data_IF_563023424406
#
_entry.id   IF_563023424406
#
_cell.length_a   1.000
_cell.length_b   1.000
_cell.length_c   1.000
_cell.angle_alpha   90.00
_cell.angle_beta   90.00
_cell.angle_gamma   90.00
#
_symmetry.space_group_name_H-M   'P 1'
#
loop_
_entity.id
_entity.type
_entity.pdbx_description
1 polymer ?
#
# COMPACT_ATOMS: atom_id res chain seq x y z
N UNK A 1 -7.50 1.53 22.17
CA UNK A 1 -7.64 0.76 21.35
C UNK A 1 -6.92 -0.35 20.64
N UNK A 2 -6.38 -1.50 20.94
CA UNK A 2 -5.16 -1.84 20.63
C UNK A 2 -4.90 -2.16 19.00
N UNK A 3 -3.57 -1.76 18.85
CA UNK A 3 -3.39 -1.73 17.47
C UNK A 3 -2.86 -3.37 17.20
N UNK A 4 -3.60 -3.53 15.96
CA UNK A 4 -3.21 -5.22 15.36
C UNK A 4 -1.83 -4.68 14.54
N UNK A 5 -0.86 -6.16 14.37
CA UNK A 5 0.36 -5.84 13.86
C UNK A 5 0.55 -6.77 12.83
N UNK A 6 0.64 -6.49 10.87
CA UNK A 6 0.72 -7.26 10.13
C UNK A 6 2.09 -6.56 9.49
N UNK A 7 2.42 -7.77 8.16
CA UNK A 7 3.44 -7.43 7.31
C UNK A 7 2.87 -7.71 6.11
N UNK A 8 3.44 -6.71 5.11
CA UNK A 8 3.29 -7.06 3.46
C UNK A 8 3.74 -8.20 2.97
N UNK A 9 3.31 -9.02 2.36
CA UNK A 9 3.51 -10.55 2.22
C UNK A 9 4.46 -10.45 0.65
N UNK A 10 4.54 -9.21 -0.06
CA UNK A 10 5.60 -9.03 -1.37
C UNK A 10 7.03 -8.55 -0.47
N UNK A 11 6.97 -8.14 1.08
CA UNK A 11 8.63 -8.55 1.37
C UNK A 11 9.26 -9.62 0.96
N UNK A 12 8.49 -10.72 0.90
CA UNK A 12 8.79 -11.97 0.60
C UNK A 12 9.07 -13.08 -1.04
N UNK A 13 8.57 -11.77 -2.01
CA UNK A 13 8.10 -12.26 -3.51
C UNK A 13 9.70 -12.03 -3.83
N UNK A 14 9.93 -10.96 -3.83
CA UNK A 14 10.91 -10.22 -4.98
C UNK A 14 12.18 -10.34 -4.62
N UNK A 15 13.10 -10.54 -3.54
CA UNK A 15 14.47 -10.92 -2.88
C UNK A 15 14.61 -12.35 -2.01
N UNK A 16 13.59 -13.10 -2.31
CA UNK A 16 13.35 -14.11 -1.90
C UNK A 16 13.13 -15.68 -2.45
N UNK A 17 13.69 -16.76 -2.46
CA UNK A 17 13.52 -17.62 -3.06
C UNK A 17 12.76 -19.07 -2.30
N UNK A 18 12.27 -19.86 -2.69
CA UNK A 18 11.69 -21.17 -2.16
C UNK A 18 12.84 -21.82 -0.80
N UNK A 19 12.23 -22.24 0.17
CA UNK A 19 11.03 -21.88 0.69
C UNK A 19 10.34 -20.63 1.56
N UNK A 20 11.05 -19.60 1.38
CA UNK A 20 10.90 -18.06 2.01
C UNK A 20 9.71 -17.53 1.53
N UNK A 21 9.52 -17.72 0.35
CA UNK A 21 8.55 -16.66 -0.99
C UNK A 21 7.63 -17.92 -0.95
N UNK A 22 7.28 -18.82 -0.26
CA UNK A 22 6.06 -19.63 -0.37
C UNK A 22 4.64 -19.38 1.21
N UNK A 23 3.87 -19.32 0.39
CA UNK A 23 2.79 -17.97 1.29
C UNK A 23 2.52 -18.83 2.48
N UNK A 24 2.42 -20.18 2.40
CA UNK A 24 2.48 -21.13 3.77
C UNK A 24 3.30 -20.85 4.92
N UNK A 25 4.59 -20.92 4.18
CA UNK A 25 5.76 -20.41 5.05
C UNK A 25 5.89 -18.86 5.66
N UNK A 26 5.41 -18.54 4.87
CA UNK A 26 5.38 -16.91 5.71
C UNK A 26 4.09 -16.96 6.33
N UNK A 27 2.92 -17.28 6.13
CA UNK A 27 1.63 -17.00 7.46
C UNK A 27 2.68 -18.19 8.33
N UNK A 28 2.91 -19.25 7.88
CA UNK A 28 3.97 -20.07 9.35
C UNK A 28 4.79 -19.14 10.33
N UNK A 29 5.72 -18.34 9.81
CA UNK A 29 6.55 -17.61 10.21
C UNK A 29 6.09 -16.29 10.80
N UNK A 30 4.70 -15.63 10.34
CA UNK A 30 4.14 -14.99 10.75
C UNK A 30 3.52 -15.22 12.26
N UNK A 31 2.88 -16.20 12.00
CA UNK A 31 2.11 -16.74 13.63
C UNK A 31 3.09 -17.03 14.49
N UNK A 32 4.33 -17.70 14.65
CA UNK A 32 5.13 -18.07 15.10
C UNK A 32 5.97 -16.95 16.28
N UNK A 33 6.11 -15.32 15.39
CA UNK A 33 6.40 -14.41 15.65
C UNK A 33 5.37 -13.51 16.33
N UNK A 34 4.24 -13.65 16.64
CA UNK A 34 3.10 -13.51 17.11
C UNK A 34 2.64 -12.08 16.32
N UNK A 35 2.58 -12.11 15.23
CA UNK A 35 2.32 -10.97 14.33
C UNK A 35 0.40 -11.25 14.30
N UNK A 36 -0.21 -10.09 14.12
CA UNK A 36 -1.90 -10.50 14.46
C UNK A 36 -2.46 -10.81 12.52
N UNK A 37 -1.63 -10.74 11.77
CA UNK A 37 -2.31 -10.95 10.10
C UNK A 37 -0.79 -10.57 9.60
N UNK A 38 -1.39 -10.39 8.20
CA UNK A 38 -0.89 -10.46 7.15
C UNK A 38 -1.51 -9.66 5.92
N UNK A 39 -0.72 -8.60 5.13
CA UNK A 39 -1.23 -8.27 4.12
C UNK A 39 -0.82 -8.86 2.82
N UNK A 40 -1.54 -9.33 2.22
CA UNK A 40 -1.62 -9.70 0.94
C UNK A 40 -1.07 -9.56 0.08
N UNK A 41 -0.29 -9.36 -0.89
CA UNK A 41 0.63 -9.62 -1.94
C UNK A 41 -0.40 -10.29 -3.15
N UNK A 42 -0.95 -9.76 -3.92
CA UNK A 42 -1.50 -10.79 -4.67
C UNK A 42 -1.31 -10.80 -5.97
N UNK A 43 0.01 -11.15 -6.19
CA UNK A 43 0.93 -11.27 -7.16
C UNK A 43 2.01 -12.17 -7.19
N UNK A 44 2.85 -12.50 -8.36
CA UNK A 44 4.18 -13.18 -8.39
C UNK A 44 3.15 -14.84 -7.80
N UNK A 45 3.94 -15.10 -6.97
CA UNK A 45 3.99 -16.68 -6.55
C UNK A 45 2.88 -16.92 -5.40
N UNK A 46 2.32 -15.62 -4.50
CA UNK A 46 1.46 -15.38 -4.17
C UNK A 46 0.20 -15.75 -4.18
N UNK A 47 -1.09 -15.74 -3.36
CA UNK A 47 -2.34 -15.74 -4.17
C UNK A 47 -3.08 -15.03 -5.03
N UNK A 48 -3.53 -15.15 -5.59
CA UNK A 48 -4.16 -14.11 -6.62
C UNK A 48 -5.52 -15.02 -7.37
N UNK A 49 -6.25 -14.33 -7.67
CA UNK A 49 -7.47 -14.15 -8.17
C UNK A 49 -7.39 -15.56 -9.40
N UNK A 50 -6.41 -15.42 -10.02
CA UNK A 50 -5.85 -16.81 -10.80
C UNK A 50 -5.31 -17.91 -10.53
N UNK A 51 -4.89 -17.93 -8.82
CA UNK A 51 -4.16 -19.45 -8.77
C UNK A 51 -5.23 -19.68 -7.75
N UNK A 52 -6.72 -18.44 -7.51
CA UNK A 52 -7.66 -19.03 -6.24
C UNK A 52 -8.80 -18.38 -7.22
N UNK A 53 -9.07 -19.37 -8.55
CA UNK A 53 -10.55 -18.70 -9.35
C UNK A 53 -12.28 -18.56 -8.63
N UNK A 54 -12.42 -20.15 -7.81
CA UNK A 54 -13.37 -20.28 -7.10
C UNK A 54 -13.58 -20.04 -6.05
N UNK A 55 -14.40 -19.72 -5.25
CA UNK A 55 -14.99 -19.49 -4.01
C UNK A 55 -14.24 -20.22 -2.86
N UNK A 56 -14.78 -21.92 -3.24
CA UNK A 56 -13.51 -22.95 -2.34
C UNK A 56 -12.63 -22.95 -2.27
N UNK A 57 -11.45 -22.34 -3.23
CA UNK A 57 -10.25 -21.80 -3.20
C UNK A 57 -10.01 -20.92 -2.04
N UNK A 58 -10.66 -19.88 -2.27
CA UNK A 58 -10.42 -18.91 -1.52
C UNK A 58 -11.30 -18.77 -0.11
N UNK A 59 -12.10 -19.80 0.24
CA UNK A 59 -12.35 -20.22 1.96
C UNK A 59 -11.17 -21.28 2.32
N UNK A 60 -10.64 -21.98 1.96
CA UNK A 60 -9.20 -22.82 2.14
C UNK A 60 -8.10 -22.09 2.49
N UNK A 61 -7.85 -20.96 1.36
CA UNK A 61 -6.96 -19.82 1.76
C UNK A 61 -7.46 -18.99 3.20
N UNK A 62 -8.27 -18.53 3.33
CA UNK A 62 -8.46 -17.77 4.50
C UNK A 62 -8.70 -18.87 5.62
N UNK A 63 -9.10 -19.74 5.66
CA UNK A 63 -9.34 -21.00 6.75
C UNK A 63 -7.88 -21.08 7.01
N UNK A 64 -6.93 -21.45 6.37
CA UNK A 64 -5.20 -22.14 6.60
C UNK A 64 -4.79 -20.57 7.25
N UNK A 65 -5.11 -19.64 6.49
CA UNK A 65 -4.19 -17.91 7.72
C UNK A 65 -5.20 -18.21 8.73
N UNK A 66 -6.52 -18.59 9.07
CA UNK A 66 -7.12 -18.39 10.29
C UNK A 66 -6.72 -19.54 11.07
N UNK A 67 -6.18 -20.31 10.86
CA UNK A 67 -5.95 -21.77 11.24
C UNK A 67 -4.24 -21.64 12.07
N UNK A 68 -3.76 -20.47 11.45
CA UNK A 68 -2.29 -19.87 12.46
C UNK A 68 -2.82 -18.47 13.33
N UNK A 69 -3.71 -18.48 13.28
CA UNK A 69 -4.25 -17.40 14.31
C UNK A 69 -4.27 -16.34 13.48
N UNK A 70 -3.86 -15.71 12.81
CA UNK A 70 -3.65 -14.57 11.64
C UNK A 70 -4.91 -14.10 10.90
N UNK A 71 -5.05 -12.73 10.88
CA UNK A 71 -6.14 -12.12 9.92
C UNK A 71 -5.44 -11.40 8.74
N UNK A 72 -6.37 -11.13 7.52
CA UNK A 72 -5.79 -10.08 6.49
C UNK A 72 -6.22 -8.85 6.58
N UNK A 73 -5.40 -8.43 6.96
CA UNK A 73 -5.03 -6.77 7.06
C UNK A 73 -5.22 -5.93 5.93
N UNK A 74 -4.82 -6.39 4.94
CA UNK A 74 -5.15 -5.70 3.55
C UNK A 74 -5.24 -6.47 2.00
N UNK A 75 -5.05 -5.79 1.12
CA UNK A 75 -4.54 -6.42 -0.27
C UNK A 75 -3.49 -5.23 -0.99
N UNK A 76 -2.54 -5.99 -1.47
CA UNK A 76 -1.84 -5.01 -2.56
C UNK A 76 -2.64 -5.89 -3.84
N UNK A 77 -3.19 -4.81 -4.62
CA UNK A 77 -3.54 -5.14 -6.36
C UNK A 77 -2.23 -5.48 -7.15
N UNK A 78 -1.86 -6.07 -8.26
CA UNK A 78 -1.45 -6.01 -9.66
C UNK A 78 -2.12 -6.25 -10.54
N UNK A 79 -2.53 -4.44 -10.90
CA UNK A 79 -3.74 -4.45 -12.16
C UNK A 79 -2.60 -4.71 -13.70
N UNK A 80 -1.67 -4.58 -13.82
CA UNK A 80 -0.75 -4.24 -14.60
C UNK A 80 0.15 -5.00 -15.20
N UNK A 81 0.65 -6.14 -14.54
CA UNK A 81 1.48 -7.14 -14.70
C UNK A 81 0.52 -8.27 -15.30
N UNK A 82 -0.78 -8.55 -15.36
CA UNK A 82 -1.40 -9.76 -15.89
C UNK A 82 -1.34 -10.03 -17.45
N UNK A 83 -0.86 -9.03 -18.11
CA UNK A 83 -1.09 -9.13 -19.52
C UNK A 83 -0.29 -7.82 -20.06
N UNK A 84 1.16 -8.23 -20.02
CA UNK A 84 2.23 -6.98 -21.08
C UNK A 84 1.53 -6.68 -22.43
N UNK A 85 1.26 -5.63 -22.53
CA UNK A 85 1.36 -4.38 -21.59
C UNK A 85 -0.65 -4.78 -20.91
N UNK A 86 -0.40 -4.73 -19.44
CA UNK A 86 -1.46 -4.57 -18.93
C UNK A 86 -2.31 -3.36 -18.97
N UNK A 87 -3.61 -3.34 -18.54
CA UNK A 87 -4.38 -2.31 -18.22
C UNK A 87 -4.05 -0.92 -17.54
N UNK A 88 -3.95 0.24 -18.29
CA UNK A 88 -3.20 1.48 -17.38
C UNK A 88 -4.90 2.13 -16.95
N UNK A 89 -4.45 2.90 -15.89
CA UNK A 89 -5.36 3.62 -15.06
C UNK A 89 -5.44 5.01 -16.35
N UNK A 90 -4.60 5.03 -17.20
CA UNK A 90 -4.41 6.37 -17.57
C UNK A 90 -4.95 6.30 -19.38
N UNK A 91 -5.58 4.59 -19.43
CA UNK A 91 -6.07 4.40 -20.59
C UNK A 91 -7.39 4.89 -20.97
N UNK A 92 -7.67 5.19 -22.40
CA UNK A 92 -8.43 6.12 -23.12
C UNK A 92 -9.75 5.42 -22.59
N UNK A 93 -10.04 4.29 -22.68
CA UNK A 93 -10.94 2.90 -22.44
C UNK A 93 -10.02 2.20 -21.08
N UNK A 94 -11.11 2.64 -20.08
CA UNK A 94 -10.75 2.14 -18.51
C UNK A 94 -11.25 0.89 -18.59
N UNK A 95 -12.01 0.34 -19.25
CA UNK A 95 -12.66 -1.27 -19.42
C UNK A 95 -12.02 -2.41 -19.06
N UNK A 96 -11.12 -2.36 -19.21
CA UNK A 96 -10.09 -3.99 -18.49
C UNK A 96 -9.02 -3.67 -17.43
N UNK A 97 -9.19 -2.11 -17.36
CA UNK A 97 -8.88 -1.73 -15.70
C UNK A 97 -9.89 -1.97 -14.71
N UNK A 98 -10.47 -1.60 -14.95
CA UNK A 98 -12.17 -2.07 -14.33
C UNK A 98 -12.43 -3.05 -13.86
N UNK A 99 -12.22 -3.72 -15.40
CA UNK A 99 -12.49 -5.31 -14.83
C UNK A 99 -11.88 -6.41 -14.33
N UNK A 100 -10.37 -5.64 -14.24
CA UNK A 100 -9.30 -6.46 -13.39
C UNK A 100 -9.78 -5.66 -12.06
N UNK A 101 -9.68 -4.97 -11.46
CA UNK A 101 -10.22 -4.23 -10.54
C UNK A 101 -11.34 -5.15 -9.38
N UNK A 102 -12.13 -5.27 -10.36
CA UNK A 102 -14.06 -5.67 -10.17
C UNK A 102 -12.99 -7.20 -9.43
N UNK A 103 -12.37 -7.72 -10.24
CA UNK A 103 -11.87 -9.58 -9.55
C UNK A 103 -11.23 -9.61 -8.91
N UNK A 104 -10.30 -8.72 -8.20
CA UNK A 104 -9.22 -8.39 -6.75
C UNK A 104 -10.80 -7.92 -5.74
N UNK A 105 -11.91 -7.10 -5.92
CA UNK A 105 -12.81 -6.62 -5.36
C UNK A 105 -13.33 -8.41 -4.59
N UNK A 106 -14.00 -9.04 -5.90
CA UNK A 106 -14.64 -10.31 -5.55
C UNK A 106 -13.51 -11.00 -4.81
N UNK A 107 -12.79 -11.17 -5.10
CA UNK A 107 -11.22 -12.18 -4.13
C UNK A 107 -11.35 -11.77 -2.95
N UNK A 108 -10.61 -10.34 -2.41
CA UNK A 108 -10.83 -9.68 -1.39
C UNK A 108 -11.88 -10.25 -0.74
N UNK A 109 -12.90 -9.56 -1.10
CA UNK A 109 -14.85 -9.73 -0.34
C UNK A 109 -14.79 -11.44 0.09
N UNK A 110 -14.04 -12.21 -0.60
CA UNK A 110 -14.56 -13.66 -0.31
C UNK A 110 -13.36 -14.03 0.99
N UNK A 111 -12.31 -13.15 1.05
CA UNK A 111 -11.09 -13.53 2.16
C UNK A 111 -11.56 -13.06 3.32
N UNK A 112 -12.72 -11.85 3.14
CA UNK A 112 -13.22 -11.36 4.30
C UNK A 112 -12.12 -9.70 4.36
N UNK A 113 -11.09 -9.52 3.67
CA UNK A 113 -10.90 -8.43 3.32
C UNK A 113 -11.37 -6.96 3.07
N UNK A 114 -10.95 -5.65 4.10
CA UNK A 114 -11.90 -4.65 4.17
C UNK A 114 -10.56 -3.61 3.64
N UNK A 115 -9.59 -3.80 3.15
CA UNK A 115 -8.53 -2.58 2.49
C UNK A 115 -7.76 -3.07 1.20
N UNK A 116 -8.14 -2.59 0.06
CA UNK A 116 -7.41 -3.29 -1.43
C UNK A 116 -6.61 -1.90 -1.29
N UNK A 117 -5.18 -1.90 -1.98
CA UNK A 117 -4.61 -1.08 -2.15
C UNK A 117 -4.16 -0.95 -3.80
N UNK A 118 -4.34 0.55 -4.72
CA UNK A 118 -4.23 0.62 -5.80
C UNK A 118 -2.47 1.76 -5.55
N UNK A 119 -2.34 1.77 -7.05
CA UNK A 119 -1.16 2.41 -7.39
C UNK A 119 -1.21 3.08 -8.59
N UNK A 120 -0.61 4.32 -8.97
CA UNK A 120 -1.07 4.80 -10.18
C UNK A 120 -0.19 4.39 -11.29
N UNK A 121 1.36 3.55 -10.81
CA UNK A 121 2.28 2.56 -11.71
C UNK A 121 3.01 3.20 -12.95
N UNK A 122 2.19 4.73 -13.44
CA UNK A 122 2.99 5.03 -14.31
C UNK A 122 4.31 5.34 -14.26
N UNK A 123 5.37 5.27 -14.87
CA UNK A 123 6.81 5.68 -14.15
C UNK A 123 6.60 7.68 -14.03
N UNK A 124 7.28 8.51 -13.06
CA UNK A 124 7.26 9.84 -13.32
C UNK A 124 8.03 10.66 -14.43
N UNK A 125 8.02 10.03 -15.47
CA UNK A 125 8.51 11.23 -16.87
C UNK A 125 7.70 10.34 -17.74
N UNK A 126 6.18 9.52 -17.32
CA UNK A 126 5.20 8.96 -18.28
C UNK A 126 4.68 9.99 -19.30
N UNK A 127 4.29 11.34 -18.64
CA UNK A 127 3.70 12.21 -19.45
C UNK A 127 5.16 13.56 -20.06
N UNK A 128 6.15 12.98 -19.79
CA UNK A 128 7.10 13.95 -21.06
C UNK A 128 7.26 13.14 -22.16
N UNK A 129 7.02 11.36 -21.94
CA UNK A 129 7.45 10.51 -22.90
C UNK A 129 6.41 9.97 -23.93
N UNK A 130 4.73 10.38 -22.93
CA UNK A 130 3.27 9.66 -24.02
C UNK A 130 2.82 10.97 -24.64
N UNK A 131 3.51 12.11 -24.02
CA UNK A 131 3.06 13.41 -25.09
C UNK A 131 1.37 13.48 -24.17
N UNK A 132 1.21 12.89 -22.85
CA UNK A 132 0.03 13.04 -22.66
C UNK A 132 -0.19 14.56 -21.49
N UNK A 133 -1.03 15.42 -21.85
CA UNK A 133 -1.02 16.41 -20.88
C UNK A 133 -1.67 16.03 -19.39
N UNK A 134 -0.63 15.92 -18.44
CA UNK A 134 -0.80 15.85 -17.22
C UNK A 134 -2.19 15.98 -16.24
N UNK A 135 -2.81 16.83 -17.27
CA UNK A 135 -3.95 17.52 -16.51
C UNK A 135 -5.28 16.73 -16.93
N UNK A 136 -5.03 15.84 -18.16
CA UNK A 136 -5.74 14.94 -18.63
C UNK A 136 -5.64 13.17 -18.06
N UNK A 137 -4.38 13.18 -17.84
CA UNK A 137 -3.92 12.21 -16.88
C UNK A 137 -4.47 11.88 -15.40
N UNK A 138 -4.06 13.23 -14.88
CA UNK A 138 -4.95 13.34 -13.56
C UNK A 138 -6.83 13.20 -13.34
N UNK A 139 -7.62 13.90 -14.52
CA UNK A 139 -8.70 13.52 -14.34
C UNK A 139 -9.14 11.62 -15.01
N UNK A 140 -8.77 11.31 -15.98
CA UNK A 140 -8.53 9.80 -15.87
C UNK A 140 -8.26 8.91 -14.55
N UNK A 141 -7.08 9.25 -13.81
CA UNK A 141 -7.08 8.73 -12.63
C UNK A 141 -8.30 9.17 -11.48
N UNK A 142 -8.55 10.20 -11.39
CA UNK A 142 -9.92 10.54 -10.48
C UNK A 142 -11.05 9.88 -10.92
N UNK A 143 -11.62 9.98 -12.43
CA UNK A 143 -12.37 9.36 -13.14
C UNK A 143 -12.63 7.64 -12.98
N UNK A 144 -11.25 6.89 -12.86
CA UNK A 144 -11.17 5.66 -12.72
C UNK A 144 -11.40 5.11 -11.49
N UNK A 145 -10.78 5.70 -10.23
CA UNK A 145 -10.53 5.49 -8.93
C UNK A 145 -12.04 5.74 -8.48
N UNK A 146 -12.87 6.99 -8.88
CA UNK A 146 -14.12 7.02 -8.65
C UNK A 146 -14.77 6.17 -9.15
N UNK A 147 -14.89 5.34 -9.73
CA UNK A 147 -15.90 3.85 -10.28
C UNK A 147 -15.28 2.89 -9.76
N UNK A 148 -13.85 2.93 -9.17
CA UNK A 148 -13.12 1.69 -8.32
C UNK A 148 -14.18 1.76 -7.07
N UNK A 149 -14.21 3.59 -6.37
CA UNK A 149 -14.61 3.47 -4.95
C UNK A 149 -15.95 2.74 -5.05
N UNK A 150 -16.44 2.98 -6.23
CA UNK A 150 -17.87 2.38 -6.01
C UNK A 150 -17.93 0.92 -5.45
N UNK A 151 -17.31 0.74 -6.76
CA UNK A 151 -17.13 -1.10 -6.71
C UNK A 151 -16.93 -1.65 -5.65
N UNK A 152 -15.76 -0.94 -4.65
CA UNK A 152 -15.12 -1.61 -3.70
C UNK A 152 -16.50 -1.23 -2.36
N UNK A 153 -17.18 0.07 -2.52
CA UNK A 153 -17.95 -0.07 -1.34
C UNK A 153 -19.44 -0.75 -1.72
N UNK A 154 -19.63 -1.50 -2.54
CA UNK A 154 -20.66 -2.16 -2.89
C UNK A 154 -20.12 -3.80 -2.44
N UNK A 155 -19.22 -4.10 -1.95
CA UNK A 155 -18.49 -4.99 -0.89
C UNK A 155 -18.06 -4.86 0.25
N UNK A 156 -18.33 -3.44 0.88
CA UNK A 156 -18.00 -3.07 2.22
C UNK A 156 -16.12 -2.94 2.20
N UNK A 157 -15.59 -2.37 1.55
CA UNK A 157 -14.15 -1.80 1.39
C UNK A 157 -13.77 -0.89 0.94
N UNK A 158 -12.32 -0.46 1.66
CA UNK A 158 -11.99 0.82 1.28
C UNK A 158 -11.04 1.01 0.59
N UNK A 159 -10.91 1.51 -0.42
CA UNK A 159 -9.52 1.74 -1.09
C UNK A 159 -8.32 2.61 -0.30
N UNK A 160 -7.17 2.34 -0.59
CA UNK A 160 -5.94 3.09 -0.17
C UNK A 160 -5.23 2.96 -1.13
N UNK A 161 -4.86 4.20 -2.02
CA UNK A 161 -4.00 4.85 -3.04
C UNK A 161 -2.71 4.91 -2.47
N UNK A 162 -1.55 3.85 -2.68
CA UNK A 162 -0.17 4.00 -1.83
C UNK A 162 0.66 5.28 -3.23
N UNK A 163 0.76 6.02 -3.08
CA UNK A 163 1.77 7.18 -3.96
C UNK A 163 3.67 6.95 -3.48
N UNK A 164 3.84 6.84 -4.34
CA UNK A 164 5.73 6.60 -4.06
C UNK A 164 6.43 7.14 -4.98
N UNK A 165 7.77 7.66 -5.46
CA UNK A 165 8.68 7.79 -5.77
C UNK A 165 8.77 7.33 -7.23
N UNK A 166 8.06 5.99 -7.16
CA UNK A 166 8.36 5.18 -8.27
C UNK A 166 7.58 5.29 -9.40
N UNK A 167 6.94 6.26 -9.03
CA UNK A 167 5.15 6.33 -9.94
C UNK A 167 5.12 7.78 -10.26
N UNK A 168 4.21 8.27 -11.32
CA UNK A 168 3.21 10.02 -11.31
C UNK A 168 2.51 10.13 -10.17
N UNK A 169 2.06 11.45 -9.77
CA UNK A 169 1.59 11.89 -8.75
C UNK A 169 2.22 12.02 -7.52
N UNK A 170 3.73 12.05 -7.04
CA UNK A 170 4.30 11.96 -6.05
C UNK A 170 4.69 12.97 -5.42
N UNK A 171 4.20 14.26 -5.88
CA UNK A 171 4.03 15.20 -5.14
C UNK A 171 3.36 15.55 -4.06
N UNK A 172 3.33 16.20 -2.91
CA UNK A 172 2.37 16.37 -1.93
C UNK A 172 1.35 17.75 -2.37
N UNK A 173 1.42 18.40 -3.50
CA UNK A 173 -0.11 18.84 -3.68
C UNK A 173 -0.76 18.06 -4.36
N UNK A 174 -0.18 17.46 -5.86
CA UNK A 174 -1.00 16.11 -6.39
C UNK A 174 -1.45 15.37 -5.55
N UNK A 175 -0.43 14.84 -4.97
CA UNK A 175 -1.17 13.39 -3.59
C UNK A 175 -2.97 14.22 -3.01
N UNK A 176 -2.42 15.50 -2.55
CA UNK A 176 -3.66 16.01 -1.94
C UNK A 176 -5.24 16.37 -2.84
N UNK A 177 -4.55 16.81 -3.33
CA UNK A 177 -5.92 17.20 -4.56
C UNK A 177 -6.72 15.66 -5.64
N UNK A 178 -5.75 14.60 -5.78
CA UNK A 178 -6.73 13.76 -6.26
C UNK A 178 -7.25 12.88 -5.23
N UNK A 179 -6.65 12.71 -4.16
CA UNK A 179 -7.62 12.60 -3.03
C UNK A 179 -9.03 13.21 -2.97
N UNK A 180 -8.86 14.67 -2.52
CA UNK A 180 -9.81 15.30 -2.32
C UNK A 180 -10.72 15.05 -3.59
N UNK A 181 -10.33 14.68 -4.38
CA UNK A 181 -11.37 15.13 -6.34
C UNK A 181 -12.19 13.55 -6.01
N UNK A 182 -11.50 12.85 -5.74
CA UNK A 182 -12.08 11.24 -5.64
C UNK A 182 -13.44 11.24 -4.60
N UNK A 183 -12.85 11.72 -3.84
CA UNK A 183 -13.76 12.27 -2.22
C UNK A 183 -14.80 12.63 -2.72
N UNK A 184 -14.66 13.84 -3.45
CA UNK A 184 -15.65 15.14 -3.62
C UNK A 184 -16.62 14.57 -4.22
N UNK A 185 -16.68 13.28 -5.06
CA UNK A 185 -17.82 12.73 -5.98
C UNK A 185 -18.37 11.74 -5.05
N UNK A 186 -18.17 11.59 -3.79
CA UNK A 186 -19.12 11.18 -3.11
C UNK A 186 -18.67 9.46 -2.41
N UNK A 187 -17.14 9.72 -2.49
CA UNK A 187 -16.56 8.09 -2.12
C UNK A 187 -15.86 8.29 -0.50
N UNK A 188 -16.54 8.38 -0.33
CA UNK A 188 -15.60 8.90 1.60
C UNK A 188 -14.64 7.31 1.74
N UNK A 189 -15.02 6.07 1.16
CA UNK A 189 -14.39 4.96 1.38
C UNK A 189 -12.88 4.75 0.56
N UNK A 190 -12.80 6.25 -0.04
CA UNK A 190 -11.28 6.58 -0.88
C UNK A 190 -10.61 7.11 0.21
N UNK A 191 -8.67 6.57 0.14
CA UNK A 191 -8.23 7.43 0.72
C UNK A 191 -6.83 7.02 0.36
N UNK A 192 -5.94 7.84 0.51
CA UNK A 192 -4.31 7.30 1.15
C UNK A 192 -3.74 6.14 1.45
N UNK A 193 -3.04 5.07 1.30
CA UNK A 193 -2.18 4.78 2.17
C UNK A 193 -0.99 5.37 2.27
N UNK A 194 -1.23 5.85 3.52
CA UNK A 194 -0.03 6.53 4.11
C UNK A 194 1.47 5.55 4.42
N UNK A 195 2.23 5.22 3.67
CA UNK A 195 3.37 4.75 4.28
C UNK A 195 4.63 5.81 4.35
N UNK A 196 5.09 5.33 5.50
CA UNK A 196 6.08 6.51 6.21
C UNK A 196 7.14 6.77 5.53
N UNK A 197 7.73 5.51 4.03
CA UNK A 197 8.74 5.86 4.19
C UNK A 197 8.68 6.32 2.54
N UNK A 198 7.50 6.15 2.03
CA UNK A 198 6.93 7.19 1.17
C UNK A 198 6.55 8.75 1.32
N UNK A 199 5.81 8.88 2.28
CA UNK A 199 5.67 10.07 2.83
C UNK A 199 7.13 10.85 2.90
N UNK A 200 8.25 10.37 3.68
CA UNK A 200 9.25 11.29 3.59
C UNK A 200 10.03 11.44 2.24
N UNK A 201 9.64 10.55 1.18
CA UNK A 201 10.72 10.72 0.06
C UNK A 201 9.81 11.93 -0.60
N UNK A 202 8.43 11.92 -0.54
CA UNK A 202 7.79 12.55 -1.41
C UNK A 202 7.92 14.03 -0.48
N UNK A 203 7.72 14.53 1.03
CA UNK A 203 7.53 15.39 1.13
C UNK A 203 8.69 16.50 1.69
N UNK A 204 10.10 15.50 2.29
CA UNK A 204 10.97 15.36 2.59
C UNK A 204 11.91 15.92 1.71
N UNK A 205 12.43 14.60 0.32
CA UNK A 205 13.69 14.19 -0.50
C UNK A 205 13.44 15.27 -1.47
N UNK A 206 11.22 15.19 -1.77
CA UNK A 206 11.09 15.20 -3.45
C UNK A 206 11.60 14.50 -4.18
N UNK A 207 11.86 12.96 -3.93
CA UNK A 207 11.95 12.01 -5.02
C UNK A 207 12.01 11.65 -6.52
N UNK A 208 12.37 12.07 -7.83
CA UNK A 208 11.69 11.79 -8.97
C UNK A 208 10.77 12.55 -9.21
N UNK A 209 10.43 13.76 -8.58
CA UNK A 209 9.59 14.88 -9.07
C UNK A 209 9.74 14.92 -10.23
N UNK A 210 9.32 15.27 -11.54
CA UNK A 210 9.75 15.10 -12.64
C UNK A 210 9.18 16.86 -12.81
N UNK A 211 10.22 17.41 -13.39
CA UNK A 211 9.97 18.67 -13.97
C UNK A 211 10.21 20.18 -12.40
N UNK A 212 10.56 19.70 -11.46
CA UNK A 212 10.78 20.53 -10.26
C UNK A 212 10.47 20.09 -9.11
N UNK A 213 11.61 20.32 -7.89
CA UNK A 213 11.18 19.16 -6.30
C UNK A 213 9.82 20.32 -5.72
N UNK A 214 9.09 19.66 -5.25
CA UNK A 214 7.92 19.94 -4.07
C UNK A 214 8.50 19.25 -3.12
N UNK A 215 8.85 20.17 -2.21
CA UNK A 215 8.84 19.76 -0.61
C UNK A 215 8.01 20.54 0.26
N UNK A 216 7.71 19.73 1.45
CA UNK A 216 6.84 20.49 2.65
C UNK A 216 7.94 21.23 3.46
N UNK A 217 7.95 22.45 4.09
CA UNK A 217 8.46 22.99 5.34
C UNK A 217 8.51 22.12 6.90
N UNK A 218 7.37 21.78 6.77
CA UNK A 218 6.78 20.75 8.45
C UNK A 218 7.14 19.22 7.57
N UNK A 219 7.90 18.67 6.55
CA UNK A 219 8.47 17.24 6.08
C UNK A 219 6.95 16.59 5.90
N UNK A 220 7.25 15.49 6.23
CA UNK A 220 6.50 14.02 6.37
C UNK A 220 5.66 14.18 7.48
N UNK A 221 5.82 14.83 7.95
CA UNK A 221 4.74 15.40 9.32
C UNK A 221 3.03 16.82 8.80
N UNK A 222 3.86 17.36 8.16
CA UNK A 222 2.94 17.97 7.30
C UNK A 222 2.01 17.69 6.30
N UNK A 223 2.72 16.37 5.57
CA UNK A 223 1.97 15.75 4.66
C UNK A 223 1.10 14.94 5.57
N UNK A 224 1.45 14.32 6.45
CA UNK A 224 0.57 13.60 7.33
C UNK A 224 -0.72 14.02 8.18
N UNK A 225 -0.59 15.88 8.42
CA UNK A 225 -1.31 16.45 8.97
C UNK A 225 -2.37 16.99 7.76
N UNK A 226 -2.02 17.39 6.09
CA UNK A 226 -2.87 17.63 5.35
C UNK A 226 -3.58 16.42 4.80
N UNK A 227 -3.12 15.04 5.22
CA UNK A 227 -4.14 14.14 4.70
C UNK A 227 -5.01 13.52 6.00
N UNK A 228 -5.08 14.26 7.44
CA UNK A 228 -5.46 13.57 8.46
C UNK A 228 -7.17 13.14 8.18
N UNK A 229 -8.16 12.18 7.94
CA UNK A 229 -9.27 12.34 8.03
C UNK A 229 -9.46 11.78 6.26
N UNK A 230 -8.38 11.33 5.65
CA UNK A 230 -8.49 10.76 4.11
C UNK A 230 -7.33 9.86 3.89
N UNK A 231 -6.85 8.76 5.38
CA UNK A 231 -6.05 8.23 5.35
C UNK A 231 -6.67 7.05 5.63
N UNK A 232 -6.65 5.96 4.67
CA UNK A 232 -7.64 4.32 4.71
C UNK A 232 -6.91 3.49 4.76
N UNK A 233 -5.29 3.17 4.84
CA UNK A 233 -4.47 2.77 5.48
C UNK A 233 -2.75 3.12 5.89
N UNK A 234 -2.22 2.01 6.79
CA UNK A 234 -1.29 2.96 7.31
C UNK A 234 0.03 1.27 6.76
N UNK A 235 0.96 2.07 6.13
CA UNK A 235 2.40 1.00 6.40
C UNK A 235 3.51 1.78 7.19
N UNK A 236 4.24 1.13 7.66
CA UNK A 236 5.21 1.21 8.91
C UNK A 236 6.19 1.28 8.23
N UNK A 237 7.60 1.99 7.77
CA UNK A 237 8.79 1.62 7.81
C UNK A 237 9.93 2.91 7.76
N UNK A 238 10.78 2.59 8.10
CA UNK A 238 12.34 3.26 8.65
C UNK A 238 12.20 3.99 6.51
N UNK A 239 13.30 5.05 6.61
CA UNK A 239 13.93 5.31 5.20
C UNK A 239 14.77 6.77 5.91
N UNK A 240 15.84 5.89 4.60
CA UNK A 240 17.24 7.15 4.97
C UNK A 240 17.35 8.09 3.82
N UNK A 241 16.28 8.27 3.26
CA UNK A 241 15.78 9.15 2.04
C UNK A 241 16.59 8.92 0.87
N UNK A 242 17.10 7.38 0.58
CA UNK A 242 17.62 6.83 -0.83
C UNK A 242 16.41 6.53 -1.91
N UNK A 243 16.81 6.24 -3.00
CA UNK A 243 16.17 5.13 -3.79
C UNK A 243 16.39 4.04 -3.85
N UNK A 244 16.21 2.95 -4.14
CA UNK A 244 16.57 1.69 -4.41
C UNK A 244 16.85 1.60 -6.19
N UNK A 245 17.23 0.21 -6.42
CA UNK A 245 17.59 0.29 -7.87
C UNK A 245 16.30 -0.01 -8.51
N UNK A 246 15.58 -0.16 -8.22
CA UNK A 246 14.21 -0.07 -8.93
C UNK A 246 12.95 1.16 -9.01
N UNK A 247 14.08 2.18 -8.54
CA UNK A 247 14.11 4.00 -8.74
C UNK A 247 12.77 4.17 -7.53
N UNK A 248 12.17 3.46 -6.59
CA UNK A 248 11.30 3.69 -5.57
C UNK A 248 12.22 3.86 -4.26
N UNK A 249 11.02 3.99 -3.22
CA UNK A 249 11.86 4.23 -2.00
C UNK A 249 12.96 2.84 -1.42
N UNK A 250 14.03 2.87 -0.68
CA UNK A 250 14.58 2.27 -0.18
C UNK A 250 13.80 2.19 1.32
N UNK A 251 12.94 0.95 1.80
CA UNK A 251 12.64 0.61 2.80
C UNK A 251 13.43 -0.07 3.59
N UNK A 252 13.85 0.77 4.65
CA UNK A 252 15.00 0.11 5.58
C UNK A 252 14.43 0.20 6.51
N UNK A 253 14.83 -0.91 7.22
CA UNK A 253 14.77 -1.66 8.32
C UNK A 253 14.25 -0.39 9.52
N UNK A 254 13.96 -0.55 10.79
CA UNK A 254 13.57 0.14 11.61
C UNK A 254 14.65 0.67 12.20
N UNK A 255 14.52 1.67 12.93
CA UNK A 255 16.04 2.54 13.20
C UNK A 255 17.37 2.55 12.73
N UNK A 256 17.26 2.02 11.06
CA UNK A 256 18.59 2.31 9.89
C UNK A 256 18.26 4.01 9.39
N UNK A 257 16.97 4.21 9.71
CA UNK A 257 16.86 5.53 8.22
C UNK A 257 16.89 6.85 9.37
N UNK A 258 15.44 7.73 8.97
CA UNK A 258 15.71 8.74 9.91
C UNK A 258 15.01 9.35 9.93
N UNK A 259 13.42 8.30 10.03
CA UNK A 259 12.38 8.64 10.36
C UNK A 259 12.11 8.62 11.83
N UNK A 260 11.39 9.86 12.75
CA UNK A 260 11.16 9.82 13.66
C UNK A 260 10.48 9.49 14.33
N UNK A 261 10.09 8.51 14.78
CA UNK A 261 8.32 7.92 15.06
C UNK A 261 7.94 8.60 16.06
N UNK A 262 8.65 8.90 17.26
CA UNK A 262 7.95 9.41 18.25
C UNK A 262 7.94 11.06 18.12
N UNK A 263 7.75 11.33 16.75
CA UNK A 263 6.87 12.47 16.16
C UNK A 263 5.96 12.29 15.67
N UNK A 264 6.14 11.01 15.14
CA UNK A 264 4.97 10.65 14.06
C UNK A 264 3.94 10.06 14.60
N UNK A 265 4.08 9.19 15.48
CA UNK A 265 2.79 8.43 16.20
C UNK A 265 1.75 9.16 16.41
N UNK A 266 1.99 10.22 17.39
CA UNK A 266 0.84 10.89 18.18
C UNK A 266 -0.01 11.45 16.78
N UNK A 267 0.33 11.63 15.69
CA UNK A 267 -0.49 12.35 14.92
C UNK A 267 -1.27 11.05 14.23
N UNK A 268 -0.50 9.94 13.52
CA UNK A 268 -0.65 8.86 13.31
C UNK A 268 -1.93 8.21 13.79
N UNK A 269 -2.16 8.10 15.30
CA UNK A 269 -2.92 7.72 16.38
C UNK A 269 -3.86 8.38 15.57
N UNK A 270 -4.45 9.66 15.90
CA UNK A 270 -5.26 10.20 15.11
C UNK A 270 -5.55 10.68 13.89
N UNK A 271 -5.09 10.13 12.96
CA UNK A 271 -5.04 10.52 11.90
C UNK A 271 -6.58 10.17 10.84
N UNK A 272 -7.21 9.35 11.78
CA UNK A 272 -8.49 8.86 11.49
C UNK A 272 -8.75 7.65 10.47
N UNK A 273 -7.39 6.56 10.16
CA UNK A 273 -7.45 5.71 9.39
C UNK A 273 -9.22 4.81 10.20
N UNK A 274 -9.56 4.26 9.53
CA UNK A 274 -10.65 3.34 9.67
C UNK A 274 -10.83 1.87 10.56
N UNK A 275 -9.49 1.29 10.83
CA UNK A 275 -9.10 0.44 10.91
C UNK A 275 -7.81 0.43 12.03
N UNK A 276 -7.90 -0.83 12.86
CA UNK A 276 -7.10 -0.86 14.22
C UNK A 276 -5.34 -1.33 13.43
N UNK A 277 -4.85 -1.73 11.93
CA UNK A 277 -3.64 -2.44 11.69
C UNK A 277 -2.73 -1.36 11.64
N UNK A 278 -1.69 -1.60 11.75
CA UNK A 278 -0.35 -0.84 11.54
C UNK A 278 0.49 -2.61 10.57
N UNK A 279 0.46 -2.04 9.16
CA UNK A 279 1.66 -2.86 8.64
C UNK A 279 2.98 -2.35 8.19
N UNK A 280 3.78 -3.12 8.47
CA UNK A 280 4.94 -3.56 8.08
C UNK A 280 5.20 -3.19 6.20
N UNK A 281 6.03 -2.83 5.96
CA UNK A 281 7.01 -2.60 4.30
C UNK A 281 8.08 -2.74 4.28
N UNK A 282 8.49 -4.03 3.75
CA UNK A 282 9.73 -4.10 3.95
C UNK A 282 10.18 -4.61 1.94
N UNK A 283 9.44 -4.05 1.07
CA UNK A 283 9.40 -3.93 -0.36
C UNK A 283 10.62 -3.78 -0.10
N UNK A 284 11.13 -5.01 -1.71
CA UNK A 284 12.53 -4.58 -2.13
C UNK A 284 13.68 -4.94 -0.82
N UNK A 285 13.28 -5.35 0.33
CA UNK A 285 14.65 -5.39 1.13
C UNK A 285 15.29 -6.86 1.38
N UNK A 286 16.89 -6.91 1.08
CA UNK A 286 17.50 -7.57 0.45
C UNK A 286 17.39 -9.46 1.67
N UNK A 287 17.56 -8.87 2.85
CA UNK A 287 16.72 -9.73 3.49
C UNK A 287 15.92 -9.88 4.47
N UNK A 288 14.56 -9.42 3.84
CA UNK A 288 12.97 -9.30 4.87
C UNK A 288 12.70 -10.78 5.84
N UNK A 289 13.01 -11.28 5.48
CA UNK A 289 13.09 -12.74 6.02
C UNK A 289 13.54 -12.61 7.62
N UNK A 290 14.93 -11.91 7.30
CA UNK A 290 15.88 -12.14 8.92
C UNK A 290 15.08 -11.41 9.44
N UNK A 291 14.55 -9.94 9.19
CA UNK A 291 14.70 -9.10 9.82
C UNK A 291 13.02 -8.54 10.14
N UNK A 292 12.53 -9.67 9.67
CA UNK A 292 10.94 -9.66 10.25
C UNK A 292 11.20 -9.39 11.62
N UNK A 293 11.60 -9.97 12.18
CA UNK A 293 11.79 -10.47 13.87
C UNK A 293 11.62 -9.17 14.49
N UNK A 294 13.24 -8.47 14.22
CA UNK A 294 13.35 -7.49 14.54
C UNK A 294 12.40 -6.31 14.33
N UNK A 295 10.94 -5.94 13.00
CA UNK A 295 10.27 -5.37 12.69
C UNK A 295 9.37 -5.32 13.88
N UNK A 296 8.97 -6.47 13.95
CA UNK A 296 7.89 -6.94 15.19
C UNK A 296 8.43 -6.53 16.66
N UNK A 297 9.61 -6.97 17.25
CA UNK A 297 9.75 -6.18 18.56
C UNK A 297 10.23 -4.83 18.00
N UNK A 298 9.87 -3.80 17.07
CA UNK A 298 10.08 -2.81 16.78
C UNK A 298 8.77 -2.36 16.98
N UNK A 299 7.83 -2.37 16.33
CA UNK A 299 6.22 -2.47 16.52
C UNK A 299 5.45 -2.48 17.91
N UNK A 300 6.06 -3.85 18.75
CA UNK A 300 5.49 -3.87 19.92
C UNK A 300 5.69 -3.09 20.68
N UNK A 301 6.94 -2.27 20.74
CA UNK A 301 7.76 -0.91 21.79
C UNK A 301 6.74 0.32 21.31
N UNK A 302 6.20 -0.05 19.83
CA UNK A 302 5.62 1.39 19.39
C UNK A 302 4.37 1.15 20.16
N UNK A 303 3.70 0.18 19.58
CA UNK A 303 2.03 -0.12 20.53
C UNK A 303 2.02 0.20 22.00
N UNK A 304 3.18 -0.62 22.79
CA UNK A 304 3.06 -0.45 23.69
C UNK A 304 3.35 1.05 24.20
N UNK A 305 3.98 1.88 24.25
CA UNK A 305 4.39 3.32 23.92
C UNK A 305 3.15 4.22 23.71
N UNK A 306 2.42 3.94 22.43
CA UNK A 306 1.03 4.82 22.17
C UNK A 306 -0.40 3.96 21.79
N UNK A 307 -0.58 2.91 21.84
CA UNK A 307 -1.96 2.15 22.07
C UNK A 307 -2.13 1.61 23.11
N UNK A 308 -1.06 1.55 24.20
CA UNK A 308 -1.65 0.34 25.00
C UNK A 308 -3.08 1.08 26.05
#
# INVERSE_FOLDING_TARGET
MKRKLSIGSWAYIFNQTTPTNDFHQVIHKLSDLGYDGVELGAFGVHPTPVSHPTRADRQRLKKDVADHGLEFSGIAVDLWSFKKPGPSIMDENPTPYLAAFLGFTVFGADLGIKTIRVDSVEPPDFFATSKMDPKVGMERVINVWDKCSKMAADRGMNICWEFEPGFVFNRPSEIVAIVDAVRAKGNPNFGVLYDTCHAYMAAVAGANQVGGKETLPGGDLELLKKLKGKITHIHLIDSDGSLNEHNTSTHNPFGTGKLNFDKLMPELMTCGVPHDWWCVDLCFWPNAWDVTADSKRFLDKLRQKYAA
#
